data_IF_693341295459
#
_entry.id   IF_693341295459
#
_cell.length_a   1.000
_cell.length_b   1.000
_cell.length_c   1.000
_cell.angle_alpha   90.00
_cell.angle_beta   90.00
_cell.angle_gamma   90.00
#
_symmetry.space_group_name_H-M   'P 1'
#
loop_
_entity.id
_entity.type
_entity.pdbx_description
1 polymer ?
#
# COMPACT_ATOMS: atom_id res chain seq x y z
N UNK A 1 -21.74 -0.86 -10.73
CA UNK A 1 -22.88 -0.86 -9.26
C UNK A 1 -23.08 0.32 -8.36
N UNK A 2 -23.71 0.48 -7.74
CA UNK A 2 -23.64 1.98 -6.81
C UNK A 2 -22.99 1.45 -5.50
N UNK A 3 -21.78 1.63 -4.55
CA UNK A 3 -21.21 1.56 -3.43
C UNK A 3 -21.26 2.83 -2.35
N UNK A 4 -20.82 2.81 -1.06
CA UNK A 4 -20.74 3.16 -0.38
C UNK A 4 -19.61 3.18 -0.20
N UNK A 5 -18.48 4.01 0.04
CA UNK A 5 -17.25 4.31 0.82
C UNK A 5 -17.97 4.65 1.72
N UNK A 6 -17.45 3.57 2.76
CA UNK A 6 -17.58 4.06 4.55
C UNK A 6 -16.19 3.24 5.24
N UNK A 7 -16.04 3.96 6.14
CA UNK A 7 -14.44 3.41 6.64
C UNK A 7 -12.78 3.63 6.41
N UNK A 8 -12.42 3.60 6.49
CA UNK A 8 -10.53 4.05 6.24
C UNK A 8 -10.06 2.82 5.51
N UNK A 9 -9.43 3.12 4.87
CA UNK A 9 -8.22 2.15 4.02
C UNK A 9 -7.49 1.45 4.51
N UNK A 10 -7.33 0.58 4.34
CA UNK A 10 -5.88 -0.37 4.86
C UNK A 10 -4.64 0.03 3.50
N UNK A 11 -3.55 0.14 4.67
CA UNK A 11 -2.17 0.82 3.69
C UNK A 11 -0.98 -0.47 3.31
N UNK A 12 -0.44 -0.99 2.48
CA UNK A 12 0.16 -1.57 2.09
C UNK A 12 1.97 -1.21 1.66
N UNK A 13 2.88 -1.00 2.07
CA UNK A 13 4.08 -0.33 1.62
C UNK A 13 5.11 -0.91 1.32
N UNK A 14 5.95 -0.98 -0.16
CA UNK A 14 6.71 -2.09 -0.66
C UNK A 14 7.94 -1.01 -0.76
N UNK A 15 9.37 -2.26 -0.68
CA UNK A 15 9.88 -1.47 -1.04
C UNK A 15 10.41 -1.01 -3.38
N UNK A 16 10.95 0.10 -3.39
CA UNK A 16 10.53 0.50 -4.81
C UNK A 16 11.68 -0.42 -5.86
N UNK A 17 12.28 -1.54 -5.27
CA UNK A 17 13.23 -2.35 -5.73
C UNK A 17 12.19 -3.52 -6.01
N UNK A 18 13.24 -4.47 -7.34
CA UNK A 18 12.79 -5.32 -7.86
C UNK A 18 12.16 -6.56 -7.04
N UNK A 19 12.52 -6.41 -5.53
CA UNK A 19 12.39 -7.32 -4.53
C UNK A 19 10.78 -7.25 -3.92
N UNK A 20 10.21 -6.06 -4.24
CA UNK A 20 9.12 -5.53 -3.62
C UNK A 20 9.18 -6.56 -1.73
N UNK A 21 9.65 -5.75 -1.11
CA UNK A 21 9.40 -6.07 0.46
C UNK A 21 8.74 -5.71 1.18
N UNK A 22 7.32 -6.32 1.47
CA UNK A 22 6.62 -5.45 2.32
C UNK A 22 7.56 -4.39 3.49
N UNK A 23 7.13 -3.51 3.54
CA UNK A 23 7.91 -2.53 4.58
C UNK A 23 7.09 -2.54 5.70
N UNK A 24 5.45 -2.04 5.37
CA UNK A 24 4.73 -1.68 6.42
C UNK A 24 3.42 -2.23 5.67
N UNK A 25 2.56 -2.54 6.83
CA UNK A 25 1.20 -2.97 6.39
C UNK A 25 0.20 -2.11 8.04
N UNK A 26 -0.63 -1.38 7.52
CA UNK A 26 -1.24 -0.99 8.29
C UNK A 26 -2.55 -0.81 7.92
N UNK A 27 -3.64 -1.63 9.11
CA UNK A 27 -4.89 -1.97 9.03
C UNK A 27 -5.77 -1.46 9.94
N UNK A 28 -5.17 0.04 11.01
CA UNK A 28 -5.63 0.12 12.10
C UNK A 28 -6.01 1.75 11.77
N UNK A 29 -5.91 2.08 10.52
CA UNK A 29 -5.68 3.55 10.47
C UNK A 29 -7.47 4.48 10.83
N UNK A 30 -7.16 5.06 11.14
CA UNK A 30 -8.59 6.03 11.56
C UNK A 30 -8.71 7.29 10.87
N UNK A 31 -7.64 7.59 9.65
CA UNK A 31 -7.98 8.76 8.30
C UNK A 31 -7.08 8.20 7.43
N UNK A 32 -7.94 8.02 6.33
CA UNK A 32 -7.20 7.70 5.39
C UNK A 32 -8.04 8.91 3.72
N UNK A 33 -6.64 9.92 4.02
CA UNK A 33 -7.32 10.80 2.56
C UNK A 33 -6.61 10.62 1.32
N UNK A 34 -6.76 11.09 0.19
CA UNK A 34 -6.14 11.54 -1.08
C UNK A 34 -7.08 12.58 -1.66
N UNK A 35 -6.06 13.44 -2.24
CA UNK A 35 -6.04 14.43 -2.79
C UNK A 35 -5.56 14.64 -3.97
N UNK A 36 -6.26 14.77 -5.03
CA UNK A 36 -5.75 15.29 -6.38
C UNK A 36 -5.73 16.98 -6.84
N UNK A 37 -4.93 17.21 -7.15
CA UNK A 37 -4.86 18.76 -7.63
C UNK A 37 -4.37 19.40 -9.19
N UNK A 38 -4.59 20.03 -9.83
CA UNK A 38 -4.27 20.81 -10.85
C UNK A 38 -4.44 22.08 -10.81
N UNK A 39 -3.28 23.10 -11.29
CA UNK A 39 -3.21 24.14 -11.17
C UNK A 39 -3.77 24.53 -12.46
N UNK A 40 -4.20 25.70 -12.61
CA UNK A 40 -4.45 26.57 -13.70
C UNK A 40 -4.62 28.32 -14.06
N UNK A 41 -4.32 28.63 -15.12
CA UNK A 41 -4.04 29.82 -15.05
C UNK A 41 -5.01 30.52 -15.91
N UNK A 42 -5.50 31.48 -15.72
CA UNK A 42 -6.81 32.02 -16.88
C UNK A 42 -6.14 33.05 -18.01
N UNK A 43 -5.93 32.98 -19.07
CA UNK A 43 -5.77 33.86 -20.24
C UNK A 43 -7.22 34.41 -20.01
N UNK A 44 -6.93 35.75 -19.85
CA UNK A 44 -8.52 36.60 -20.08
C UNK A 44 -7.74 38.20 -20.85
N UNK A 45 -8.66 38.80 -21.58
CA UNK A 45 -8.66 39.80 -22.40
C UNK A 45 -9.55 40.53 -22.57
N UNK A 46 -9.60 41.72 -23.79
CA UNK A 46 -10.33 42.40 -24.39
C UNK A 46 -11.39 43.24 -23.68
N UNK A 47 -12.08 44.17 -23.77
CA UNK A 47 -12.89 45.21 -23.44
C UNK A 47 -14.46 44.40 -22.48
N UNK A 48 -14.07 44.54 -21.57
CA UNK A 48 -14.28 43.65 -20.61
C UNK A 48 -14.04 42.18 -19.73
N UNK A 49 -12.25 42.14 -19.73
CA UNK A 49 -11.80 41.29 -19.34
C UNK A 49 -12.02 40.15 -19.42
N UNK A 50 -12.87 39.75 -20.37
CA UNK A 50 -13.36 38.11 -20.73
C UNK A 50 -12.38 36.96 -20.59
N UNK A 51 -12.92 35.93 -19.82
CA UNK A 51 -11.97 34.50 -19.98
C UNK A 51 -11.86 34.10 -21.38
N UNK A 52 -10.39 34.03 -21.73
CA UNK A 52 -10.32 33.96 -23.11
C UNK A 52 -9.83 32.30 -23.30
N UNK A 53 -9.25 31.70 -22.23
CA UNK A 53 -8.75 30.43 -21.96
C UNK A 53 -8.30 30.22 -20.48
N UNK A 54 -7.99 28.60 -20.53
CA UNK A 54 -7.63 28.28 -19.40
C UNK A 54 -6.01 27.68 -19.36
N UNK A 55 -5.24 27.36 -18.68
CA UNK A 55 -4.07 26.46 -19.07
C UNK A 55 -3.59 26.23 -18.05
N UNK A 56 -3.77 24.61 -17.90
CA UNK A 56 -3.45 23.37 -16.02
C UNK A 56 -2.57 23.49 -17.01
N UNK A 57 -1.64 23.15 -15.69
CA UNK A 57 -0.29 22.71 -14.96
C UNK A 57 0.08 22.42 -13.08
N UNK A 58 1.22 21.65 -13.37
CA UNK A 58 1.53 21.58 -12.09
C UNK A 58 0.56 20.18 -10.94
N UNK A 59 0.20 19.36 -12.08
CA UNK A 59 -0.54 17.90 -11.13
C UNK A 59 0.18 17.88 -10.11
N UNK A 60 -0.59 17.31 -8.77
CA UNK A 60 -0.28 16.66 -7.94
C UNK A 60 -1.30 15.40 -7.60
N UNK A 61 -0.58 14.55 -7.09
CA UNK A 61 -1.62 13.57 -6.25
C UNK A 61 -0.94 13.17 -5.38
N UNK A 62 -1.49 13.71 -3.55
CA UNK A 62 -1.30 12.94 -2.03
C UNK A 62 -1.59 12.79 -1.53
N UNK A 63 -1.58 11.76 -0.59
CA UNK A 63 -2.21 10.69 0.58
C UNK A 63 -1.72 11.24 1.79
N UNK A 64 -2.80 11.44 2.64
CA UNK A 64 -2.49 11.55 4.10
C UNK A 64 -3.13 10.27 4.92
N UNK A 65 -2.58 9.76 5.97
CA UNK A 65 -2.92 9.09 7.03
C UNK A 65 -2.66 8.80 8.11
N UNK A 66 -3.56 8.40 9.02
CA UNK A 66 -3.42 8.77 10.67
C UNK A 66 -3.36 7.41 11.26
N UNK A 67 -3.14 7.06 11.96
CA UNK A 67 -3.49 5.89 13.10
C UNK A 67 -2.78 5.91 14.11
N UNK A 68 -3.49 4.76 15.01
CA UNK A 68 -3.39 5.40 16.57
C UNK A 68 -2.27 4.43 17.40
N UNK A 69 -2.40 3.14 15.73
CA UNK A 69 -1.06 2.20 16.84
C UNK A 69 0.15 2.62 16.20
N UNK A 70 1.42 3.18 17.18
CA UNK A 70 2.90 3.36 16.95
C UNK A 70 3.32 2.32 16.46
N UNK A 71 4.46 2.54 15.41
CA UNK A 71 5.50 1.95 15.08
C UNK A 71 7.02 2.77 14.73
N UNK A 72 7.87 2.48 15.43
CA UNK A 72 9.21 2.86 14.97
C UNK A 72 9.64 3.55 13.46
N UNK A 73 8.89 2.02 13.26
CA UNK A 73 9.30 2.11 11.36
C UNK A 73 8.56 3.31 10.64
N UNK A 74 7.21 3.90 11.42
CA UNK A 74 6.63 5.10 10.90
C UNK A 74 7.87 6.32 10.70
N UNK A 75 8.30 6.72 12.11
CA UNK A 75 9.16 7.28 12.28
C UNK A 75 10.72 7.15 11.48
N UNK A 76 11.14 6.05 11.28
CA UNK A 76 12.53 5.40 10.66
C UNK A 76 12.26 5.89 8.82
N UNK A 77 11.18 5.59 8.31
CA UNK A 77 10.65 6.07 7.37
C UNK A 77 10.63 7.00 6.63
N UNK A 78 9.88 7.80 7.48
CA UNK A 78 10.02 9.59 7.27
C UNK A 78 11.26 10.00 7.09
N UNK A 79 12.40 9.61 7.96
CA UNK A 79 13.53 10.21 8.15
C UNK A 79 14.80 9.16 7.23
N UNK A 80 14.15 8.37 6.09
CA UNK A 80 14.80 7.39 5.57
C UNK A 80 15.84 6.96 6.26
N UNK A 81 15.72 6.42 7.38
CA UNK A 81 16.85 5.72 8.59
C UNK A 81 16.48 4.13 8.53
N UNK A 82 17.36 3.22 8.98
CA UNK A 82 17.18 2.02 8.65
C UNK A 82 16.93 1.47 10.11
N UNK A 83 16.48 0.67 10.76
CA UNK A 83 16.08 0.40 12.06
C UNK A 83 17.05 -0.68 12.38
N UNK A 84 17.56 -0.93 13.67
CA UNK A 84 19.03 -1.85 13.60
C UNK A 84 18.88 -1.89 15.56
N UNK A 85 19.06 -3.05 15.43
CA UNK A 85 19.69 -4.06 16.82
C UNK A 85 20.57 -3.85 17.54
N UNK A 86 21.40 -2.88 17.57
CA UNK A 86 22.97 -3.17 17.16
C UNK A 86 23.15 -1.94 18.74
N UNK A 87 24.20 -2.22 19.38
CA UNK A 87 24.32 -1.31 20.36
C UNK A 87 23.56 -0.30 20.87
N UNK A 88 22.80 -0.83 21.21
CA UNK A 88 21.61 0.56 22.07
C UNK A 88 22.07 0.69 23.73
N UNK A 89 22.21 1.94 23.54
CA UNK A 89 22.51 2.20 24.93
C UNK A 89 21.09 2.58 25.88
N UNK A 90 20.59 2.28 26.70
CA UNK A 90 19.15 2.46 27.39
C UNK A 90 19.69 3.36 29.06
N UNK A 91 19.26 4.16 29.48
CA UNK A 91 19.26 4.14 31.10
C UNK A 91 18.21 3.63 31.54
N UNK A 92 18.98 3.46 32.44
CA UNK A 92 17.97 2.00 33.30
C UNK A 92 18.22 3.27 34.98
N UNK A 93 16.81 3.09 35.08
CA UNK A 93 16.06 4.01 36.65
C UNK A 93 15.82 2.96 37.86
N UNK A 94 16.18 2.19 38.64
CA UNK A 94 15.67 1.85 39.78
C UNK A 94 16.01 2.22 41.30
N UNK A 95 15.48 1.49 41.89
CA UNK A 95 15.68 1.63 43.32
C UNK A 95 15.94 0.90 44.01
N UNK A 96 16.92 1.02 44.85
CA UNK A 96 17.98 0.22 45.60
C UNK A 96 18.05 0.56 47.12
N UNK A 97 18.19 -0.40 47.77
CA UNK A 97 19.37 -0.32 49.07
C UNK A 97 20.33 -0.18 49.23
N UNK A 98 21.00 0.70 50.35
CA UNK A 98 22.40 0.86 50.18
C UNK A 98 22.55 -0.49 51.34
N UNK A 99 23.89 -1.25 51.36
CA UNK A 99 24.54 -2.47 51.80
C UNK A 99 25.98 -1.69 52.27
N UNK A 100 26.40 -1.27 53.44
CA UNK A 100 27.71 -1.44 53.90
C UNK A 100 28.24 -0.54 52.86
N UNK A 101 27.69 0.73 52.61
CA UNK A 101 27.84 2.15 51.92
C UNK A 101 28.50 1.57 50.42
N UNK A 102 27.41 0.54 49.80
CA UNK A 102 28.06 0.09 48.40
C UNK A 102 26.44 0.14 48.07
N UNK A 103 25.93 0.85 46.52
CA UNK A 103 24.51 0.26 46.00
C UNK A 103 25.29 -0.84 44.95
N UNK A 104 24.73 -1.77 44.98
CA UNK A 104 24.94 -3.32 44.03
C UNK A 104 23.58 -2.39 42.47
N UNK A 105 24.00 -2.09 41.25
CA UNK A 105 22.49 -2.29 40.21
C UNK A 105 22.85 -3.86 39.93
N UNK A 106 21.55 -4.34 39.59
CA UNK A 106 20.95 -5.14 38.89
C UNK A 106 21.67 -5.48 37.28
N UNK A 107 22.05 -4.79 36.89
CA UNK A 107 22.37 -5.06 35.48
C UNK A 107 23.87 -4.61 35.13
N UNK A 108 24.72 -5.00 33.96
CA UNK A 108 25.99 -4.31 34.27
C UNK A 108 26.25 -2.95 33.47
N UNK A 109 26.44 -2.35 33.97
CA UNK A 109 26.72 -0.72 33.50
C UNK A 109 28.02 -1.03 32.56
N UNK A 110 27.49 0.15 31.30
CA UNK A 110 28.29 1.01 30.36
C UNK A 110 28.73 2.01 30.50
N UNK A 111 29.89 2.51 29.63
CA UNK A 111 30.17 3.82 29.82
C UNK A 111 29.75 4.53 28.82
N UNK A 112 29.00 5.71 29.49
CA UNK A 112 28.19 6.86 28.78
C UNK A 112 29.09 8.12 28.28
N UNK A 113 29.51 8.45 27.34
CA UNK A 113 30.57 9.51 27.53
C UNK A 113 32.38 9.22 27.51
N UNK A 114 32.25 8.37 27.67
CA UNK A 114 33.56 7.86 28.32
C UNK A 114 33.91 7.22 29.46
N UNK A 115 32.73 7.69 30.27
CA UNK A 115 32.92 8.02 31.64
C UNK A 115 32.04 6.16 32.18
N UNK A 116 32.60 5.21 32.92
CA UNK A 116 31.42 4.08 33.50
C UNK A 116 31.09 5.14 34.84
N UNK A 117 29.74 5.08 34.91
CA UNK A 117 29.33 6.04 36.27
C UNK A 117 28.09 5.72 36.50
N UNK A 118 27.64 6.28 37.55
CA UNK A 118 25.91 6.35 37.92
C UNK A 118 25.20 7.34 38.50
N UNK A 119 24.33 7.82 38.73
CA UNK A 119 23.56 8.61 39.64
C UNK A 119 22.88 8.63 40.47
N UNK A 120 23.10 8.68 41.53
CA UNK A 120 22.54 8.30 43.04
C UNK A 120 22.02 9.40 44.08
N UNK A 121 20.54 9.02 44.45
CA UNK A 121 20.13 10.05 45.26
C UNK A 121 19.40 9.10 46.15
N UNK A 122 19.40 9.72 47.08
CA UNK A 122 18.10 9.13 48.09
C UNK A 122 16.83 9.40 47.72
N UNK A 123 15.81 8.17 48.30
CA UNK A 123 14.28 8.33 47.56
C UNK A 123 14.09 9.45 48.39
N UNK A 124 14.49 10.09 49.58
CA UNK A 124 14.10 11.49 50.13
C UNK A 124 14.25 12.64 49.58
N UNK A 125 15.23 12.81 48.45
CA UNK A 125 15.97 13.98 48.27
C UNK A 125 15.03 14.65 47.00
N UNK A 126 15.18 15.80 46.96
CA UNK A 126 14.52 16.11 45.72
C UNK A 126 14.98 15.39 44.46
N UNK A 127 14.26 16.01 42.99
CA UNK A 127 14.83 15.15 41.91
C UNK A 127 15.62 15.77 41.14
N UNK A 128 16.22 16.78 41.44
CA UNK A 128 17.62 17.28 41.04
C UNK A 128 19.22 17.02 41.94
N UNK A 129 18.87 15.99 43.15
CA UNK A 129 20.00 16.08 44.37
C UNK A 129 20.21 14.99 43.78
N UNK A 130 20.72 14.33 42.16
CA UNK A 130 21.37 12.94 42.24
C UNK A 130 23.11 14.02 41.85
N UNK A 131 23.85 12.63 42.98
CA UNK A 131 25.10 12.82 42.64
C UNK A 131 25.75 11.90 41.66
N UNK A 132 26.64 12.33 40.80
CA UNK A 132 27.37 11.35 39.56
C UNK A 132 28.57 10.55 40.41
N UNK A 133 28.49 9.57 40.55
CA UNK A 133 29.94 8.09 41.05
C UNK A 133 30.17 7.42 40.39
N UNK A 134 31.49 7.47 40.36
CA UNK A 134 31.83 6.00 39.38
C UNK A 134 31.77 4.73 40.00
N UNK A 135 31.86 3.98 39.23
CA UNK A 135 31.39 2.28 39.45
C UNK A 135 32.67 1.75 39.84
N UNK A 136 33.09 1.58 41.55
CA UNK A 136 34.27 0.70 41.79
C UNK A 136 34.50 -0.29 41.78
N UNK A 137 33.53 -0.97 40.97
CA UNK A 137 33.59 -2.57 40.20
C UNK A 137 32.56 -2.40 39.27
N UNK A 138 32.50 -3.65 38.74
CA UNK A 138 32.07 -3.90 37.54
C UNK A 138 29.70 -3.67 37.98
N UNK A 139 29.47 -3.13 38.87
CA UNK A 139 28.19 -3.24 39.14
C UNK A 139 27.86 -2.20 40.33
N UNK A 140 29.57 -2.50 40.99
CA UNK A 140 28.89 -1.46 42.44
C UNK A 140 29.61 0.10 42.63
N UNK A 141 28.29 0.73 43.13
CA UNK A 141 28.76 2.25 43.24
C UNK A 141 28.43 2.43 44.76
N UNK A 142 30.11 3.13 45.45
CA UNK A 142 29.95 3.90 46.63
C UNK A 142 29.72 5.20 46.79
N UNK A 143 28.28 4.94 47.75
CA UNK A 143 27.26 5.48 48.01
C UNK A 143 27.22 5.80 49.85
N UNK A 144 27.55 7.07 50.16
CA UNK A 144 27.57 6.78 52.16
C UNK A 144 26.51 6.96 52.59
N UNK A 145 25.31 5.99 52.87
CA UNK A 145 24.69 6.12 53.78
C UNK A 145 24.28 4.47 54.75
N UNK A 146 23.15 5.15 55.86
CA UNK A 146 22.59 3.76 56.54
C UNK A 146 22.22 2.76 55.88
N UNK A 147 22.64 1.45 56.35
CA UNK A 147 22.30 0.36 55.80
C UNK A 147 20.56 0.46 55.42
N UNK A 148 20.28 -0.23 54.50
CA UNK A 148 18.34 -0.10 53.90
C UNK A 148 18.47 1.43 53.88
N UNK A 149 19.06 2.44 53.47
CA UNK A 149 18.66 3.31 52.98
C UNK A 149 18.20 3.37 51.51
N UNK A 150 17.11 3.79 50.88
CA UNK A 150 16.99 3.78 49.87
C UNK A 150 17.41 4.79 48.72
N UNK A 151 17.74 4.13 47.99
CA UNK A 151 18.61 5.09 46.95
C UNK A 151 17.98 5.29 45.36
N UNK A 152 17.37 5.94 44.70
CA UNK A 152 17.47 5.95 42.92
C UNK A 152 18.79 5.94 42.70
N UNK A 153 18.91 5.27 41.38
CA UNK A 153 19.96 5.25 41.04
C UNK A 153 19.94 4.96 39.12
N UNK A 154 20.15 5.75 38.44
CA UNK A 154 20.51 5.91 37.27
C UNK A 154 21.91 5.37 36.63
N UNK A 155 21.74 4.51 35.60
CA UNK A 155 22.84 4.10 34.56
C UNK A 155 23.03 3.62 33.55
N UNK A 156 23.49 3.70 32.37
CA UNK A 156 23.21 3.05 31.27
C UNK A 156 23.69 1.63 30.74
N UNK A 157 22.84 0.81 30.34
CA UNK A 157 23.31 -0.48 29.87
C UNK A 157 23.01 -0.67 28.44
N UNK A 158 23.69 -1.79 27.94
CA UNK A 158 23.61 -2.07 26.59
C UNK A 158 22.64 -3.03 26.41
N UNK A 159 21.60 -2.96 25.23
CA UNK A 159 20.24 -3.83 25.08
C UNK A 159 20.88 -4.50 23.74
N UNK A 160 20.39 -5.22 23.37
CA UNK A 160 20.68 -6.16 21.99
C UNK A 160 18.88 -6.36 21.25
N UNK A 161 18.05 -6.44 22.63
CA UNK A 161 16.50 -6.58 21.81
C UNK A 161 16.12 -5.52 21.82
N UNK A 162 16.48 -4.19 22.44
CA UNK A 162 16.22 -2.92 21.81
C UNK A 162 16.41 -2.72 20.42
N UNK A 163 15.43 -1.96 19.77
CA UNK A 163 15.14 -1.36 18.19
C UNK A 163 15.85 0.24 18.35
N UNK A 164 16.63 0.52 17.56
CA UNK A 164 16.88 2.08 17.68
C UNK A 164 17.23 2.44 16.15
N UNK A 165 16.77 3.46 15.62
CA UNK A 165 17.30 4.13 14.00
C UNK A 165 18.13 5.36 14.25
N UNK A 166 18.80 6.23 13.64
CA UNK A 166 19.01 7.33 14.00
C UNK A 166 18.99 8.39 12.58
N UNK A 167 18.08 9.08 13.59
CA UNK A 167 18.17 10.74 12.58
C UNK A 167 19.27 11.30 12.00
N UNK A 168 19.57 11.57 10.84
CA UNK A 168 20.98 12.07 10.27
C UNK A 168 20.18 13.67 9.95
N UNK A 169 21.44 14.29 9.97
CA UNK A 169 21.50 15.95 10.33
C UNK A 169 20.94 16.03 8.54
N UNK A 170 21.28 15.42 7.66
CA UNK A 170 20.96 15.50 5.91
C UNK A 170 19.62 14.06 5.82
N UNK A 171 18.84 13.89 6.32
CA UNK A 171 17.71 12.71 6.04
C UNK A 171 17.15 13.38 4.96
N UNK A 172 16.87 12.64 3.70
CA UNK A 172 15.91 12.43 2.94
C UNK A 172 15.03 11.30 2.96
N UNK A 173 13.63 11.60 2.78
CA UNK A 173 12.22 10.27 3.13
C UNK A 173 12.57 9.55 1.69
N UNK A 174 12.40 8.13 2.30
CA UNK A 174 12.32 7.02 1.22
C UNK A 174 11.15 7.48 0.08
N UNK A 175 11.08 6.62 -0.96
CA UNK A 175 10.24 6.11 -1.51
C UNK A 175 9.75 5.03 -1.62
N UNK A 176 8.27 4.64 -1.85
CA UNK A 176 7.51 3.36 -1.20
C UNK A 176 6.91 2.91 -2.80
N UNK A 177 6.80 2.15 -2.66
CA UNK A 177 5.43 1.62 -3.57
C UNK A 177 4.05 1.37 -2.52
N UNK A 178 3.03 2.08 -2.91
CA UNK A 178 2.30 2.10 -1.96
C UNK A 178 0.73 1.51 -2.71
N UNK A 179 -0.24 0.64 -1.85
CA UNK A 179 -1.05 -0.26 -2.31
C UNK A 179 -2.28 0.57 -0.89
N UNK A 180 -3.28 1.70 -1.19
CA UNK A 180 -4.17 1.80 -0.35
C UNK A 180 -5.55 1.10 -1.07
N UNK A 181 -6.16 0.06 -0.07
CA UNK A 181 -7.12 -0.51 -0.48
C UNK A 181 -8.25 0.01 0.64
N UNK A 182 -9.21 0.55 0.19
CA UNK A 182 -10.43 1.34 0.27
C UNK A 182 -11.88 0.02 0.04
N UNK A 183 -12.62 -0.44 1.14
CA UNK A 183 -13.39 -0.98 1.35
C UNK A 183 -14.90 -0.49 0.58
N UNK A 184 -15.54 -1.09 0.03
CA UNK A 184 -16.63 -0.75 -0.58
C UNK A 184 -17.58 -1.50 -0.14
N UNK A 185 -18.85 -0.98 0.49
CA UNK A 185 -20.05 -1.57 0.87
C UNK A 185 -21.17 -1.14 0.12
N UNK A 186 -22.68 -2.24 0.20
CA UNK A 186 -23.79 -1.55 0.28
C UNK A 186 -24.45 -1.42 0.39
N UNK A 187 -25.21 0.22 -0.30
CA UNK A 187 -25.87 1.02 -0.09
C UNK A 187 -27.16 0.56 0.99
N UNK A 188 -27.44 1.56 1.34
CA UNK A 188 -28.64 1.16 2.34
C UNK A 188 -29.02 0.36 3.66
N UNK A 189 -27.63 0.17 4.26
CA UNK A 189 -27.16 -0.47 5.17
C UNK A 189 -27.67 0.06 6.68
N UNK A 190 -27.79 -0.99 7.34
CA UNK A 190 -28.62 -0.22 8.90
C UNK A 190 -27.00 -0.52 9.92
N UNK A 191 -26.80 0.37 11.07
CA UNK A 191 -25.39 0.22 11.95
C UNK A 191 -25.79 -0.89 12.57
N UNK A 192 -26.69 -2.34 12.72
CA UNK A 192 -26.24 -3.63 12.55
C UNK A 192 -25.90 -4.45 11.26
N UNK A 193 -25.74 -4.04 10.27
CA UNK A 193 -25.83 -4.70 9.38
C UNK A 193 -24.29 -4.64 8.75
N UNK A 194 -23.43 -3.24 9.77
CA UNK A 194 -22.11 -3.19 8.55
C UNK A 194 -20.87 -4.28 9.52
N UNK A 195 -20.77 -5.07 8.65
CA UNK A 195 -19.82 -6.11 8.69
C UNK A 195 -18.66 -6.61 7.95
N UNK A 196 -18.59 -7.67 8.24
CA UNK A 196 -17.49 -8.45 6.20
C UNK A 196 -18.12 -8.89 5.13
N UNK A 197 -19.51 -9.60 5.56
CA UNK A 197 -20.86 -9.86 4.84
C UNK A 197 -21.06 -8.87 3.72
N UNK A 198 -21.53 -7.69 4.60
CA UNK A 198 -21.76 -6.56 3.78
C UNK A 198 -20.78 -5.45 2.41
N UNK A 199 -19.42 -6.16 2.50
CA UNK A 199 -18.61 -5.85 1.74
C UNK A 199 -18.73 -6.22 -0.07
N UNK A 200 -19.04 -5.32 -0.71
CA UNK A 200 -19.43 -5.88 -2.00
C UNK A 200 -18.42 -5.84 -3.27
N UNK A 201 -17.14 -5.21 -2.37
CA UNK A 201 -15.74 -4.84 -3.46
C UNK A 201 -14.72 -4.05 -2.43
N UNK A 202 -13.80 -3.32 -2.97
CA UNK A 202 -12.89 -2.36 -2.72
C UNK A 202 -12.48 -1.80 -4.11
N UNK A 203 -12.32 -0.37 -3.79
CA UNK A 203 -11.08 0.70 -4.20
C UNK A 203 -9.95 0.11 -3.82
N UNK A 204 -9.04 0.12 -4.70
CA UNK A 204 -7.48 -0.32 -4.84
C UNK A 204 -7.08 1.05 -5.40
N UNK A 205 -5.99 1.83 -4.76
CA UNK A 205 -5.02 2.77 -5.21
C UNK A 205 -3.64 2.48 -5.07
N UNK A 206 -3.42 1.87 -6.33
CA UNK A 206 -1.88 1.89 -6.33
C UNK A 206 -0.56 2.86 -6.84
N UNK A 207 0.01 3.00 -6.03
CA UNK A 207 1.20 4.14 -6.34
C UNK A 207 2.42 3.59 -6.32
N UNK A 208 3.01 3.48 -7.32
CA UNK A 208 4.16 3.10 -7.50
C UNK A 208 5.64 3.66 -7.12
N UNK A 209 5.35 4.77 -7.13
CA UNK A 209 6.17 5.94 -6.55
C UNK A 209 5.59 7.12 -5.55
N UNK A 210 6.07 6.27 -3.97
CA UNK A 210 5.23 7.32 -3.29
C UNK A 210 6.23 7.71 -2.47
N UNK A 211 6.55 8.94 -2.66
CA UNK A 211 7.69 9.45 -1.33
C UNK A 211 7.15 9.96 -0.03
N UNK A 212 7.27 9.99 0.86
CA UNK A 212 6.75 10.88 2.04
C UNK A 212 7.81 12.29 2.30
N UNK A 213 6.71 12.60 2.63
CA UNK A 213 7.03 14.06 3.55
C UNK A 213 8.25 14.94 4.31
N UNK A 214 8.20 13.57 4.72
CA UNK A 214 9.77 13.59 5.76
C UNK A 214 9.09 14.41 7.19
N UNK A 215 7.51 14.69 6.78
CA UNK A 215 7.32 15.72 8.63
C UNK A 215 6.78 14.56 9.22
N UNK A 216 7.18 14.48 10.32
CA UNK A 216 6.45 13.89 11.80
C UNK A 216 6.43 14.47 12.98
N UNK A 217 5.20 14.31 13.18
CA UNK A 217 5.06 15.56 14.46
C UNK A 217 4.58 14.02 15.39
N UNK A 218 4.88 13.67 17.03
CA UNK A 218 4.95 13.00 17.97
C UNK A 218 4.15 13.78 18.45
N UNK A 219 3.04 14.38 18.89
CA UNK A 219 2.49 15.33 20.03
C UNK A 219 1.82 13.87 21.27
N UNK A 220 2.93 14.25 22.28
CA UNK A 220 2.29 13.26 23.57
C UNK A 220 1.51 14.32 24.65
N UNK A 221 -0.21 14.04 24.93
CA UNK A 221 -0.76 14.21 25.88
C UNK A 221 -0.55 13.57 27.41
N UNK A 222 -0.92 13.80 27.90
CA UNK A 222 -1.48 13.45 29.82
C UNK A 222 -2.72 12.76 29.54
N UNK A 223 -3.67 13.53 28.52
CA UNK A 223 -5.57 12.72 28.69
C UNK A 223 -5.08 12.69 26.87
N UNK A 224 -4.78 11.23 26.62
CA UNK A 224 -5.70 11.04 25.16
C UNK A 224 -4.61 10.19 24.76
N UNK A 225 -4.86 9.96 23.31
CA UNK A 225 -4.20 8.50 23.10
C UNK A 225 -3.40 9.55 21.33
N UNK A 226 -2.11 9.49 21.60
CA UNK A 226 -1.48 10.09 20.22
C UNK A 226 -1.57 9.04 18.94
N UNK A 227 -1.28 10.22 17.98
CA UNK A 227 -2.09 9.53 16.98
C UNK A 227 -0.75 9.81 16.08
N UNK A 228 -0.12 8.77 15.12
CA UNK A 228 0.74 9.03 14.23
C UNK A 228 0.17 9.48 12.64
N UNK A 229 1.12 10.04 12.22
CA UNK A 229 0.67 10.25 10.32
C UNK A 229 1.51 9.90 9.02
N UNK A 230 0.76 9.45 8.45
CA UNK A 230 2.17 9.75 7.38
C UNK A 230 1.65 10.08 6.47
N UNK A 231 2.49 11.21 5.80
CA UNK A 231 2.15 12.46 4.14
C UNK A 231 2.83 12.00 3.49
N UNK A 232 2.90 12.28 1.90
CA UNK A 232 3.61 12.18 1.22
C UNK A 232 2.97 12.53 -0.66
N UNK A 233 3.59 12.71 -1.27
CA UNK A 233 3.23 12.89 -3.30
C UNK A 233 3.89 11.49 -3.39
N UNK A 234 2.67 11.45 -4.44
CA UNK A 234 3.41 10.67 -5.74
C UNK A 234 3.99 11.23 -6.81
N UNK A 235 5.22 10.64 -6.83
CA UNK A 235 5.93 10.64 -7.92
C UNK A 235 5.34 10.02 -9.00
N UNK A 236 5.62 11.05 -10.42
CA UNK A 236 5.53 10.16 -11.45
C UNK A 236 6.33 9.29 -11.92
N UNK A 237 5.49 8.13 -12.57
CA UNK A 237 6.30 7.01 -13.03
C UNK A 237 6.12 7.06 -14.82
N UNK A 238 7.24 7.24 -15.45
CA UNK A 238 7.44 6.90 -17.21
C UNK A 238 7.11 5.51 -17.27
N UNK A 239 5.96 5.65 -18.24
CA UNK A 239 5.80 4.33 -18.94
C UNK A 239 6.51 4.45 -19.98
N UNK A 240 7.07 3.43 -20.25
CA UNK A 240 8.12 2.90 -21.58
C UNK A 240 7.67 3.42 -22.61
N UNK A 241 7.33 4.37 -22.71
CA UNK A 241 6.43 4.61 -24.29
C UNK A 241 7.08 6.06 -24.85
N UNK A 242 7.45 6.07 -25.76
CA UNK A 242 7.53 7.49 -26.97
C UNK A 242 7.10 8.78 -26.46
N UNK A 243 6.19 8.73 -26.10
CA UNK A 243 5.51 9.98 -25.76
C UNK A 243 5.82 10.37 -23.78
N UNK A 244 6.16 10.11 -23.28
CA UNK A 244 6.83 10.24 -22.30
C UNK A 244 5.57 10.83 -20.95
N UNK A 245 4.71 9.80 -21.32
CA UNK A 245 3.46 10.28 -20.73
C UNK A 245 3.61 9.63 -18.88
N UNK A 246 3.78 10.13 -18.22
CA UNK A 246 3.63 9.86 -16.42
C UNK A 246 2.54 9.37 -16.34
N UNK A 247 2.77 8.63 -15.08
CA UNK A 247 1.08 8.58 -14.81
C UNK A 247 1.53 8.24 -12.66
N UNK A 248 0.42 8.97 -11.46
CA UNK A 248 0.66 9.32 -10.79
C UNK A 248 0.41 7.76 -9.40
N UNK A 249 -0.74 7.74 -10.28
CA UNK A 249 -1.61 6.52 -9.61
C UNK A 249 -2.58 5.66 -10.83
N UNK A 250 -3.00 4.51 -10.47
CA UNK A 250 -3.65 3.55 -11.05
C UNK A 250 -5.23 3.54 -9.85
N UNK A 251 -6.28 3.92 -10.41
CA UNK A 251 -6.88 3.46 -9.26
C UNK A 251 -7.79 2.00 -9.78
N UNK A 252 -8.88 0.98 -9.28
CA UNK A 252 -8.96 0.39 -9.62
C UNK A 252 -9.98 -0.53 -8.77
N UNK A 253 -11.35 -0.47 -9.33
CA UNK A 253 -12.44 -1.08 -8.50
C UNK A 253 -12.58 -2.42 -9.00
N UNK A 254 -12.79 -3.14 -7.46
CA UNK A 254 -12.68 -4.28 -7.55
C UNK A 254 -13.73 -4.53 -7.13
N UNK A 255 -14.83 -5.57 -7.45
CA UNK A 255 -16.18 -5.69 -6.91
C UNK A 255 -15.94 -7.71 -6.78
N UNK A 256 -16.47 -7.96 -5.95
CA UNK A 256 -16.50 -9.50 -5.20
C UNK A 256 -17.52 -10.25 -5.40
N UNK A 257 -17.02 -11.68 -6.01
CA UNK A 257 -18.29 -12.41 -6.60
C UNK A 257 -18.82 -12.12 -8.00
N UNK A 258 -18.18 -11.15 -9.28
CA UNK A 258 -18.41 -10.88 -9.92
C UNK A 258 -17.56 -12.04 -10.76
N UNK A 259 -18.03 -13.09 -11.87
CA UNK A 259 -17.40 -13.72 -12.39
C UNK A 259 -16.28 -12.24 -13.56
N UNK A 260 -15.84 -13.25 -14.17
CA UNK A 260 -15.19 -12.47 -15.34
C UNK A 260 -16.34 -12.08 -16.89
N UNK A 261 -17.26 -12.72 -16.84
CA UNK A 261 -18.33 -12.69 -17.42
C UNK A 261 -19.49 -11.35 -17.28
N UNK A 262 -19.13 -11.11 -16.03
CA UNK A 262 -20.21 -10.10 -15.09
C UNK A 262 -20.53 -9.14 -16.37
N UNK A 263 -21.47 -8.48 -17.06
CA UNK A 263 -21.77 -7.12 -17.31
C UNK A 263 -21.40 -7.28 -18.95
N UNK A 264 -20.74 -8.47 -19.41
CA UNK A 264 -21.07 -8.79 -20.78
C UNK A 264 -22.25 -9.17 -21.75
N UNK A 265 -22.00 -8.20 -22.23
CA UNK A 265 -23.73 -7.92 -23.21
C UNK A 265 -23.62 -9.30 -24.35
N UNK A 266 -22.78 -8.77 -25.16
CA UNK A 266 -22.39 -9.60 -26.05
C UNK A 266 -20.76 -10.06 -26.29
N UNK A 267 -20.81 -11.26 -27.24
CA UNK A 267 -19.41 -11.54 -27.91
C UNK A 267 -18.88 -11.13 -29.18
N UNK A 268 -17.97 -10.45 -29.76
CA UNK A 268 -17.92 -10.29 -31.03
C UNK A 268 -16.63 -10.87 -31.45
N UNK A 269 -16.86 -11.25 -33.08
CA UNK A 269 -15.45 -12.04 -33.73
C UNK A 269 -15.13 -10.96 -34.37
N UNK A 270 -13.44 -10.52 -33.97
CA UNK A 270 -13.34 -9.23 -35.08
C UNK A 270 -13.18 -9.92 -36.83
N UNK A 271 -12.76 -10.89 -36.77
CA UNK A 271 -12.06 -11.27 -38.16
C UNK A 271 -13.27 -12.42 -38.27
N UNK A 272 -14.81 -11.95 -38.22
CA UNK A 272 -16.35 -12.91 -38.37
C UNK A 272 -16.01 -13.41 -40.14
N UNK A 273 -15.26 -12.89 -41.21
CA UNK A 273 -15.23 -13.31 -42.54
C UNK A 273 -14.09 -13.71 -42.80
N UNK A 274 -13.50 -15.09 -42.75
CA UNK A 274 -12.18 -15.80 -43.12
C UNK A 274 -12.30 -16.06 -44.42
N UNK A 275 -11.15 -15.81 -45.01
CA UNK A 275 -10.90 -16.59 -46.66
C UNK A 275 -9.65 -17.40 -46.42
N UNK A 276 -9.77 -18.70 -46.47
CA UNK A 276 -8.59 -19.80 -46.19
C UNK A 276 -8.23 -20.27 -47.80
N UNK A 277 -7.13 -20.54 -48.25
CA UNK A 277 -6.83 -21.03 -49.19
C UNK A 277 -6.23 -23.08 -48.85
N UNK A 278 -5.96 -23.59 -49.82
CA UNK A 278 -5.44 -25.11 -49.29
C UNK A 278 -4.12 -24.97 -48.18
N UNK A 279 -4.65 -25.89 -46.73
CA UNK A 279 -3.57 -25.34 -45.94
C UNK A 279 -3.23 -24.27 -45.23
N UNK A 280 -3.84 -22.84 -45.34
CA UNK A 280 -3.65 -22.02 -44.96
C UNK A 280 -4.70 -22.11 -43.69
N UNK A 281 -4.08 -21.23 -42.32
CA UNK A 281 -4.58 -21.09 -41.09
C UNK A 281 -5.01 -19.75 -40.52
N UNK A 282 -6.09 -19.84 -39.80
CA UNK A 282 -6.10 -18.44 -39.48
C UNK A 282 -6.88 -18.54 -37.42
N UNK A 283 -6.50 -17.28 -36.98
CA UNK A 283 -6.69 -17.84 -35.71
C UNK A 283 -7.85 -17.01 -34.87
N UNK A 284 -9.36 -17.20 -34.73
CA UNK A 284 -10.71 -15.97 -34.10
C UNK A 284 -9.74 -15.04 -33.26
N UNK A 285 -10.48 -14.30 -33.15
CA UNK A 285 -10.02 -12.81 -32.11
C UNK A 285 -11.70 -12.88 -32.08
N UNK A 286 -11.74 -13.50 -30.84
CA UNK A 286 -13.00 -13.13 -29.49
C UNK A 286 -13.10 -12.28 -28.73
N UNK A 287 -13.79 -11.17 -28.78
CA UNK A 287 -13.95 -9.53 -27.76
C UNK A 287 -15.21 -10.15 -26.82
N UNK A 288 -15.04 -9.56 -25.82
CA UNK A 288 -15.98 -9.29 -24.57
C UNK A 288 -16.51 -7.90 -25.00
N UNK A 289 -17.55 -7.22 -25.33
CA UNK A 289 -18.33 -6.11 -25.20
C UNK A 289 -19.25 -6.03 -24.26
N UNK A 290 -18.85 -4.95 -22.89
CA UNK A 290 -19.56 -4.88 -22.10
C UNK A 290 -20.83 -3.50 -21.85
N UNK A 291 -21.95 -3.88 -21.01
CA UNK A 291 -22.72 -2.98 -21.41
C UNK A 291 -22.90 -1.59 -20.45
N UNK A 292 -21.45 -1.28 -19.99
CA UNK A 292 -21.40 -0.10 -19.56
C UNK A 292 -20.63 0.64 -20.79
N UNK A 293 -20.00 0.19 -21.59
CA UNK A 293 -18.97 0.75 -23.07
C UNK A 293 -18.16 0.83 -22.43
N UNK A 294 -17.67 -0.25 -22.00
CA UNK A 294 -16.35 -0.16 -21.45
C UNK A 294 -15.32 -1.06 -22.92
N UNK A 295 -14.11 -0.48 -23.08
CA UNK A 295 -13.33 -0.93 -24.10
C UNK A 295 -13.45 -2.27 -24.10
N UNK A 296 -13.85 -2.99 -25.64
CA UNK A 296 -14.01 -4.78 -25.71
C UNK A 296 -12.62 -4.88 -25.04
N UNK A 297 -12.41 -6.13 -24.22
CA UNK A 297 -11.66 -7.01 -23.87
C UNK A 297 -11.56 -8.53 -24.88
N UNK A 298 -9.92 -8.89 -25.50
CA UNK A 298 -9.48 -10.10 -26.09
C UNK A 298 -9.93 -11.18 -24.91
N UNK A 299 -10.90 -12.20 -25.49
CA UNK A 299 -10.83 -13.02 -25.06
C UNK A 299 -9.80 -15.02 -24.90
N UNK A 300 -9.60 -15.39 -24.14
CA UNK A 300 -8.64 -16.09 -24.00
C UNK A 300 -9.42 -17.55 -24.89
N UNK A 301 -8.98 -17.62 -26.19
CA UNK A 301 -9.89 -18.66 -27.01
C UNK A 301 -10.01 -20.48 -26.16
N UNK A 302 -9.49 -20.42 -25.20
CA UNK A 302 -9.64 -21.47 -24.06
C UNK A 302 -10.65 -21.14 -23.36
N UNK A 303 -11.47 -20.33 -23.45
CA UNK A 303 -12.49 -20.52 -22.14
C UNK A 303 -13.68 -20.40 -23.51
N UNK A 304 -13.37 -20.36 -24.98
CA UNK A 304 -14.67 -20.45 -25.65
C UNK A 304 -14.73 -21.86 -25.90
N UNK A 305 -16.42 -22.24 -26.51
CA UNK A 305 -16.35 -23.51 -27.08
C UNK A 305 -16.66 -23.24 -28.93
N UNK A 306 -16.14 -23.79 -29.22
CA UNK A 306 -16.03 -23.50 -30.91
C UNK A 306 -16.89 -24.89 -31.63
N UNK A 307 -18.18 -24.75 -32.51
CA UNK A 307 -18.59 -25.32 -33.23
C UNK A 307 -18.84 -25.28 -34.26
N UNK A 308 -17.98 -25.89 -35.41
CA UNK A 308 -17.84 -25.99 -36.92
C UNK A 308 -18.90 -26.62 -37.52
N UNK A 309 -19.12 -26.23 -38.56
CA UNK A 309 -19.64 -26.63 -39.54
C UNK A 309 -19.10 -27.84 -40.44
N UNK A 310 -19.69 -28.44 -41.14
CA UNK A 310 -18.60 -29.30 -42.24
C UNK A 310 -18.09 -28.82 -43.35
N UNK A 311 -16.72 -28.95 -43.42
CA UNK A 311 -15.98 -28.28 -44.12
C UNK A 311 -14.86 -27.16 -43.67
N UNK A 312 -15.10 -27.20 -42.29
CA UNK A 312 -13.95 -26.58 -41.56
C UNK A 312 -13.67 -27.73 -40.42
N UNK A 313 -12.48 -26.75 -39.28
CA UNK A 313 -11.87 -27.83 -38.23
C UNK A 313 -11.17 -26.02 -37.55
N UNK A 314 -12.14 -26.89 -36.16
CA UNK A 314 -11.19 -25.38 -35.12
C UNK A 314 -10.57 -26.06 -33.98
N UNK A 315 -9.45 -25.69 -33.26
CA UNK A 315 -8.72 -26.09 -32.46
C UNK A 315 -9.28 -25.49 -30.73
N UNK A 316 -8.81 -25.90 -30.17
CA UNK A 316 -9.20 -25.17 -28.93
C UNK A 316 -8.43 -23.77 -28.03
N UNK A 317 -7.70 -23.70 -29.20
CA UNK A 317 -6.90 -22.35 -28.98
C UNK A 317 -7.77 -21.28 -30.08
N UNK A 318 -8.82 -21.87 -31.18
CA UNK A 318 -9.51 -20.77 -32.09
C UNK A 318 -8.52 -21.13 -33.29
N UNK A 319 -7.57 -21.70 -33.63
CA UNK A 319 -6.84 -21.94 -34.73
C UNK A 319 -8.01 -22.75 -36.06
N UNK A 320 -8.28 -22.32 -37.06
CA UNK A 320 -9.24 -22.50 -38.03
C UNK A 320 -8.76 -22.67 -39.39
N UNK A 321 -9.07 -23.85 -39.71
CA UNK A 321 -8.72 -24.29 -41.39
C UNK A 321 -9.77 -24.65 -42.28
N UNK A 322 -9.96 -24.83 -43.57
CA UNK A 322 -11.21 -25.26 -43.53
C UNK A 322 -10.64 -26.26 -45.32
N UNK A 323 -11.65 -26.93 -45.83
CA UNK A 323 -11.50 -27.40 -47.09
C UNK A 323 -12.70 -27.17 -48.00
N UNK A 324 -13.40 -26.36 -47.40
CA UNK A 324 -14.57 -26.20 -48.20
C UNK A 324 -15.58 -24.77 -47.37
N UNK A 325 -16.01 -24.42 -47.93
CA UNK A 325 -16.80 -23.16 -47.23
C UNK A 325 -17.43 -23.43 -46.28
N UNK A 326 -18.05 -22.89 -44.86
CA UNK A 326 -18.86 -23.55 -43.78
C UNK A 326 -18.66 -22.36 -42.94
N UNK A 327 -19.13 -22.55 -41.59
CA UNK A 327 -19.60 -21.38 -40.54
C UNK A 327 -18.92 -21.95 -39.37
N UNK A 328 -18.51 -21.50 -38.11
CA UNK A 328 -18.20 -21.57 -36.88
C UNK A 328 -19.21 -20.99 -36.04
N UNK A 329 -19.57 -22.12 -34.95
CA UNK A 329 -20.61 -20.97 -33.80
C UNK A 329 -19.28 -20.46 -32.57
N UNK A 330 -19.00 -19.88 -32.00
CA UNK A 330 -18.54 -19.49 -30.75
C UNK A 330 -19.36 -19.14 -29.86
N UNK A 331 -19.34 -20.20 -28.73
CA UNK A 331 -19.85 -20.21 -27.41
C UNK A 331 -19.24 -19.82 -26.48
N UNK A 332 -19.42 -18.19 -25.27
CA UNK A 332 -18.96 -18.45 -24.37
C UNK A 332 -19.46 -18.85 -23.42
N UNK A 333 -19.93 -19.70 -22.50
CA UNK A 333 -20.83 -20.13 -21.30
C UNK A 333 -20.28 -18.78 -20.15
N UNK A 334 -21.23 -18.54 -19.48
CA UNK A 334 -20.97 -17.82 -18.40
C UNK A 334 -20.46 -18.44 -17.08
N UNK A 335 -20.15 -19.81 -16.97
CA UNK A 335 -19.94 -20.62 -16.08
C UNK A 335 -20.79 -21.01 -15.07
N UNK A 336 -22.48 -20.83 -15.64
CA UNK A 336 -23.27 -21.07 -14.71
C UNK A 336 -23.85 -22.41 -15.86
N UNK A 337 -24.66 -23.07 -15.10
CA UNK A 337 -25.43 -24.58 -15.42
C UNK A 337 -26.62 -24.10 -16.47
N UNK A 338 -26.82 -23.02 -16.03
CA UNK A 338 -27.77 -22.01 -16.91
C UNK A 338 -27.42 -22.06 -18.74
N UNK A 339 -27.48 -22.73 -19.88
CA UNK A 339 -27.39 -22.25 -21.30
C UNK A 339 -27.91 -21.53 -21.54
N UNK A 340 -28.84 -20.62 -20.84
CA UNK A 340 -29.67 -19.82 -21.65
C UNK A 340 -28.98 -18.13 -21.73
N UNK A 341 -28.22 -18.07 -20.90
CA UNK A 341 -27.28 -16.72 -20.60
C UNK A 341 -26.11 -16.95 -21.23
N UNK A 342 -25.67 -17.96 -22.09
CA UNK A 342 -24.33 -18.28 -22.90
C UNK A 342 -24.63 -17.21 -24.11
N UNK A 343 -23.30 -16.43 -24.57
CA UNK A 343 -22.97 -15.46 -25.35
C UNK A 343 -22.59 -16.25 -26.72
N UNK A 344 -23.52 -15.65 -28.00
CA UNK A 344 -22.95 -16.48 -29.55
C UNK A 344 -22.68 -15.33 -30.24
N UNK A 345 -21.75 -16.34 -30.99
CA UNK A 345 -20.97 -15.26 -32.22
C UNK A 345 -21.07 -16.14 -33.65
N UNK A 346 -20.57 -15.44 -34.57
CA UNK A 346 -20.67 -16.95 -35.71
C UNK A 346 -19.86 -16.42 -36.44
N UNK A 347 -18.89 -17.22 -37.45
CA UNK A 347 -17.64 -16.75 -38.30
C UNK A 347 -18.08 -17.12 -39.59
N UNK A 348 -18.22 -16.69 -40.59
CA UNK A 348 -18.07 -17.23 -42.00
C UNK A 348 -16.42 -17.63 -42.40
N UNK A 349 -16.40 -18.71 -42.94
CA UNK A 349 -15.58 -19.36 -43.59
C UNK A 349 -15.26 -19.62 -45.00
N UNK A 350 -14.77 -18.82 -45.49
CA UNK A 350 -14.72 -18.90 -47.53
C UNK A 350 -13.76 -19.61 -47.96
N UNK A 351 -13.96 -20.29 -49.00
CA UNK A 351 -12.43 -22.01 -49.36
C UNK A 351 -12.13 -21.42 -50.54
N UNK A 352 -11.23 -20.66 -51.03
CA UNK A 352 -10.65 -20.89 -52.20
C UNK A 352 -9.65 -21.86 -52.58
N UNK A 353 -9.81 -23.01 -53.09
CA UNK A 353 -8.89 -23.65 -53.80
C UNK A 353 -7.95 -23.37 -54.25
#
# INVERSE_FOLDING_TARGET
>A
MKGLLASVGNISLFTPDSNNTLVLQAKTLTESGITMGVSAEEARGGEGNYLLGQYFHDTNFSMKLTDQIWDLQYLAMNCGGQITRENNLIMVDEELAVKSNVVTVSETPVSFGGRLCGWVKKTTDDDNSYTTIDFTDTNKLAFTAADNTKVCVKYFKTDTASRNFTVNANFVPSVYHAILTIPLFQSGMTEESFGSSSKIGAIQVDIPRFQLDGAQELSLTASGISNVSLSGKALATTVDSCDGQGYYARITEIIYGQSEWDGVEAIVIANSNIVLGTGETETLKVYKLYKDGSSPVLVDNTDLTFTPESGCTVTSAGVVSATADSSITVVAGKGTDDTTDDLYATCVVEFTS
#
